data_IF_824315545227
#
_entry.id   IF_824315545227
#
_cell.length_a   1.000
_cell.length_b   1.000
_cell.length_c   1.000
_cell.angle_alpha   90.00
_cell.angle_beta   90.00
_cell.angle_gamma   90.00
#
_symmetry.space_group_name_H-M   'P 1'
#
loop_
_entity.id
_entity.type
_entity.pdbx_description
1 polymer ?
#
# COMPACT_ATOMS: atom_id res chain seq x y z
N UNK A 1 -2.86 9.22 6.39
CA UNK A 1 -3.64 8.67 6.24
C UNK A 1 -2.82 7.58 5.41
N UNK A 2 -2.77 6.19 5.39
CA UNK A 2 -2.76 5.43 4.23
C UNK A 2 -3.98 4.69 3.43
N UNK A 3 -4.23 4.50 2.07
CA UNK A 3 -5.21 3.74 1.53
C UNK A 3 -5.10 2.74 1.05
N UNK A 4 -5.30 1.67 1.29
CA UNK A 4 -4.98 -0.12 0.90
C UNK A 4 -6.33 -1.13 0.36
N UNK A 5 -6.03 -1.81 -0.55
CA UNK A 5 -7.42 -2.51 -1.12
C UNK A 5 -7.96 -3.70 -0.11
N UNK A 6 -6.72 -4.44 0.64
CA UNK A 6 -7.30 -5.67 1.42
C UNK A 6 -6.07 -5.48 2.51
N UNK A 7 -6.47 -6.31 3.65
CA UNK A 7 -5.81 -6.68 4.89
C UNK A 7 -4.23 -7.66 4.25
N UNK A 8 -3.04 -6.99 4.73
CA UNK A 8 -1.86 -7.22 4.02
C UNK A 8 -1.26 -6.31 3.01
N UNK A 9 -1.93 -5.55 2.76
CA UNK A 9 -1.33 -4.25 1.78
C UNK A 9 -0.48 -3.12 2.89
N UNK A 10 -1.15 -3.25 3.85
CA UNK A 10 -0.46 -1.99 4.18
C UNK A 10 0.77 -2.35 5.03
N UNK A 11 1.54 -3.99 4.91
CA UNK A 11 2.13 -4.40 5.87
C UNK A 11 3.64 -4.54 4.94
N UNK A 12 2.96 -4.56 3.30
CA UNK A 12 3.72 -4.79 2.10
C UNK A 12 3.93 -3.60 1.62
N UNK A 13 3.42 -2.49 1.83
CA UNK A 13 3.97 -1.10 1.34
C UNK A 13 3.53 0.07 2.22
N UNK A 14 4.74 0.59 2.71
CA UNK A 14 4.57 1.98 3.42
C UNK A 14 4.67 1.22 4.71
N UNK A 15 4.77 0.21 5.18
CA UNK A 15 4.87 0.08 6.76
C UNK A 15 5.75 0.22 7.54
N UNK A 16 7.28 0.51 7.40
CA UNK A 16 8.41 0.64 7.69
C UNK A 16 8.04 2.43 7.87
N UNK A 17 7.69 2.80 7.04
CA UNK A 17 7.53 4.40 6.88
C UNK A 17 6.49 4.56 8.09
N UNK A 18 5.04 4.03 8.51
CA UNK A 18 4.13 3.93 9.04
C UNK A 18 4.50 3.76 10.58
N UNK A 19 4.81 3.07 10.88
CA UNK A 19 5.76 2.44 12.01
C UNK A 19 6.55 3.53 12.77
N UNK A 20 7.61 4.40 11.79
CA UNK A 20 8.71 5.34 12.04
C UNK A 20 7.49 6.64 12.28
N UNK A 21 6.79 7.13 11.90
CA UNK A 21 5.76 8.30 12.00
C UNK A 21 4.79 8.30 13.22
N UNK A 22 4.36 6.80 13.54
CA UNK A 22 3.62 6.47 14.42
C UNK A 22 4.14 6.32 15.69
N UNK A 23 5.79 6.16 15.87
CA UNK A 23 6.38 6.09 16.83
C UNK A 23 7.33 7.76 17.28
N UNK A 24 7.30 8.56 16.33
CA UNK A 24 7.74 9.72 15.98
C UNK A 24 6.39 10.51 16.32
N UNK A 25 5.08 10.06 16.95
CA UNK A 25 4.08 10.96 17.68
C UNK A 25 2.87 11.39 16.61
N UNK A 26 3.53 10.97 15.42
CA UNK A 26 2.39 11.42 14.51
C UNK A 26 1.25 10.32 14.40
N UNK A 27 -0.28 11.14 14.45
CA UNK A 27 -1.25 9.75 14.17
C UNK A 27 -1.11 9.40 12.82
N UNK A 28 -1.47 8.21 12.52
CA UNK A 28 -1.73 7.02 11.19
C UNK A 28 -2.83 6.63 11.42
N UNK A 29 -3.79 6.63 10.52
CA UNK A 29 -5.05 5.60 10.15
C UNK A 29 -5.00 4.82 9.09
N UNK A 30 -5.11 3.42 8.59
CA UNK A 30 -4.77 2.92 7.35
C UNK A 30 -6.57 2.78 7.51
N UNK A 31 -7.01 2.84 5.96
CA UNK A 31 -8.31 2.83 5.51
C UNK A 31 -7.91 1.63 4.58
N UNK A 32 -8.77 0.63 5.03
CA UNK A 32 -8.67 -0.60 4.13
C UNK A 32 -10.05 -0.87 2.97
N UNK A 33 -10.14 -1.11 2.15
CA UNK A 33 -11.77 -0.80 1.26
C UNK A 33 -12.47 -1.86 1.46
N UNK A 34 -11.78 -3.50 1.62
CA UNK A 34 -11.85 -4.47 1.79
C UNK A 34 -11.93 -5.72 2.69
N UNK A 35 -12.35 -6.53 2.95
CA UNK A 35 -11.99 -7.97 3.51
C UNK A 35 -10.89 -8.50 3.27
N UNK A 36 -10.81 -8.87 2.05
CA UNK A 36 -9.82 -9.78 0.91
C UNK A 36 -10.93 -11.25 1.17
N UNK A 37 -11.65 -11.37 1.17
CA UNK A 37 -12.54 -12.44 2.07
C UNK A 37 -12.70 -13.65 0.47
N UNK A 38 -12.04 -12.96 -0.85
CA UNK A 38 -12.42 -13.59 -1.68
C UNK A 38 -10.72 -14.03 -2.47
N UNK A 39 -9.83 -13.67 -1.89
CA UNK A 39 -8.27 -13.70 -1.86
C UNK A 39 -8.10 -15.21 -1.66
N UNK A 40 -6.82 -15.82 -2.45
CA UNK A 40 -6.39 -17.10 -2.12
C UNK A 40 -5.86 -17.24 -0.79
N UNK A 41 -5.68 -18.35 -0.50
CA UNK A 41 -4.40 -18.58 0.99
C UNK A 41 -2.87 -18.65 0.43
N UNK A 42 -2.23 -18.09 0.52
CA UNK A 42 -1.02 -17.68 -0.66
C UNK A 42 -0.11 -18.69 0.16
N UNK A 43 -0.22 -18.80 1.51
CA UNK A 43 0.68 -19.78 2.34
C UNK A 43 0.05 -21.17 2.78
N UNK A 44 0.58 -22.04 2.17
CA UNK A 44 0.34 -23.37 1.80
C UNK A 44 0.33 -24.26 3.36
N UNK A 45 0.91 -23.53 4.07
CA UNK A 45 0.84 -24.33 5.68
C UNK A 45 -0.33 -23.80 6.55
N UNK A 46 -1.07 -22.54 5.63
CA UNK A 46 -1.87 -22.57 5.89
C UNK A 46 -3.54 -22.88 5.64
N UNK A 47 -3.02 -23.75 4.05
CA UNK A 47 -4.62 -23.94 3.63
C UNK A 47 -4.85 -24.62 3.60
N UNK A 48 -6.08 -25.03 4.53
CA UNK A 48 -6.53 -26.12 5.37
C UNK A 48 -8.12 -25.80 5.52
N UNK A 49 -9.05 -26.45 5.32
CA UNK A 49 -10.65 -26.51 4.83
C UNK A 49 -11.25 -25.71 6.28
N UNK A 50 -10.69 -25.79 7.54
CA UNK A 50 -11.26 -25.30 8.39
C UNK A 50 -11.11 -23.76 8.33
N UNK A 51 -9.35 -22.83 7.95
CA UNK A 51 -9.02 -21.94 7.59
C UNK A 51 -9.92 -21.03 6.41
N UNK A 52 -9.76 -21.83 4.89
CA UNK A 52 -10.96 -21.38 4.03
C UNK A 52 -12.14 -21.13 4.36
N UNK A 53 -12.62 -21.87 5.35
CA UNK A 53 -14.24 -21.62 6.15
C UNK A 53 -14.25 -20.40 6.61
N UNK A 54 -13.47 -19.92 7.25
CA UNK A 54 -13.48 -18.99 8.47
C UNK A 54 -12.54 -17.70 7.62
N UNK A 55 -12.27 -17.63 6.25
CA UNK A 55 -10.86 -17.01 6.23
C UNK A 55 -11.39 -15.52 6.44
N UNK A 56 -12.77 -14.72 6.01
CA UNK A 56 -12.88 -13.19 6.05
C UNK A 56 -12.55 -13.06 7.95
N UNK A 57 -13.07 -14.08 9.03
CA UNK A 57 -12.72 -13.40 10.14
C UNK A 57 -11.42 -13.24 10.43
N UNK A 58 -10.43 -14.67 10.34
CA UNK A 58 -9.28 -14.59 10.07
C UNK A 58 -8.20 -13.40 9.70
N UNK A 59 -8.74 -13.18 8.54
CA UNK A 59 -8.14 -12.05 7.80
C UNK A 59 -8.16 -10.55 8.66
N UNK A 60 -9.49 -10.39 9.38
CA UNK A 60 -9.49 -9.34 10.19
C UNK A 60 -8.88 -9.37 11.51
N UNK A 61 -8.53 -10.92 12.25
CA UNK A 61 -7.66 -11.03 13.07
C UNK A 61 -6.20 -10.56 13.00
N UNK A 62 -6.31 -10.96 11.71
CA UNK A 62 -4.19 -10.82 11.32
C UNK A 62 -3.98 -9.28 10.83
N UNK A 63 -5.18 -8.47 10.50
CA UNK A 63 -4.83 -7.17 10.53
C UNK A 63 -5.24 -6.04 12.04
N UNK A 64 -6.34 -7.13 12.71
CA UNK A 64 -6.19 -6.42 14.10
C UNK A 64 -4.64 -6.54 14.62
N UNK A 65 -4.04 -7.64 14.55
CA UNK A 65 -2.57 -7.93 15.03
C UNK A 65 -1.16 -7.13 14.47
N UNK A 66 -1.33 -7.10 13.30
CA UNK A 66 -0.80 -6.14 11.91
C UNK A 66 -0.71 -4.94 12.61
N UNK A 67 -2.00 -3.72 12.68
CA UNK A 67 -2.14 -2.78 13.07
C UNK A 67 -1.45 -2.15 14.78
N UNK A 68 -1.52 -3.33 15.66
CA UNK A 68 -0.70 -3.32 17.01
C UNK A 68 0.64 -3.28 16.53
N UNK A 69 1.31 -4.20 15.81
CA UNK A 69 3.15 -4.39 15.61
C UNK A 69 3.27 -2.71 15.11
N UNK A 70 2.42 -2.15 14.04
CA UNK A 70 2.93 -1.21 13.59
C UNK A 70 2.19 0.48 14.25
N UNK A 71 1.69 0.22 15.30
CA UNK A 71 1.17 1.18 16.20
C UNK A 71 0.19 2.13 15.50
N UNK A 72 -0.80 1.67 14.38
CA UNK A 72 -1.72 2.57 13.60
C UNK A 72 -2.70 2.02 14.37
N UNK A 73 -3.74 3.50 13.75
CA UNK A 73 -4.90 3.21 13.57
C UNK A 73 -5.46 2.48 12.51
N UNK A 74 -6.56 1.75 12.17
CA UNK A 74 -7.15 1.23 11.50
C UNK A 74 -9.08 0.74 11.44
N UNK A 75 -9.41 1.58 10.25
CA UNK A 75 -10.70 1.09 9.41
C UNK A 75 -11.04 0.38 8.16
N UNK A 76 -11.76 -0.66 8.35
CA UNK A 76 -12.78 -1.24 7.40
C UNK A 76 -13.58 -0.52 6.71
N UNK A 77 -13.32 -0.02 5.00
CA UNK A 77 -14.82 1.20 4.80
C UNK A 77 -15.70 -0.24 3.99
N UNK A 78 -15.53 -1.36 4.45
CA UNK A 78 -16.40 -1.99 3.93
C UNK A 78 -17.65 -2.85 2.55
N UNK A 79 -16.55 -2.45 1.63
CA UNK A 79 -16.91 -3.06 0.79
C UNK A 79 -16.35 -4.94 0.04
N UNK A 80 -17.07 -5.25 -0.61
CA UNK A 80 -16.87 -6.85 -1.13
C UNK A 80 -15.69 -6.87 -1.59
N UNK A 81 -14.87 -7.62 -1.94
CA UNK A 81 -13.19 -7.97 -2.57
C UNK A 81 -13.96 -8.46 -3.85
N UNK A 82 -13.20 -8.03 -4.72
CA UNK A 82 -13.50 -8.01 -6.43
C UNK A 82 -12.83 -9.74 -6.63
N UNK A 83 -11.54 -10.28 -5.91
CA UNK A 83 -10.73 -11.45 -5.88
C UNK A 83 -10.19 -10.72 -7.99
N UNK A 84 -9.08 -11.76 -7.50
CA UNK A 84 -8.59 -11.55 -8.97
C UNK A 84 -8.45 -12.67 -9.73
N UNK A 85 -9.52 -11.98 -10.65
CA UNK A 85 -10.05 -12.92 -11.63
C UNK A 85 -8.71 -13.87 -12.67
N UNK A 86 -8.61 -15.50 -12.61
CA UNK A 86 -7.66 -15.54 -14.07
C UNK A 86 -8.05 -16.18 -14.81
N UNK A 87 -7.54 -15.97 -15.95
CA UNK A 87 -7.82 -17.01 -17.37
C UNK A 87 -7.55 -15.83 -18.86
N UNK A 88 -7.60 -16.32 -19.93
CA UNK A 88 -7.63 -15.58 -21.08
C UNK A 88 -9.20 -16.42 -21.98
N UNK A 89 -9.94 -14.90 -22.04
CA UNK A 89 -10.16 -13.96 -21.22
C UNK A 89 -10.49 -14.38 -20.04
N UNK A 90 -10.01 -13.43 -18.70
CA UNK A 90 -10.63 -13.40 -17.46
C UNK A 90 -12.32 -13.29 -17.64
N UNK A 91 -12.70 -13.91 -16.46
CA UNK A 91 -14.59 -13.88 -15.89
C UNK A 91 -14.61 -13.00 -15.75
N UNK A 92 -15.59 -12.32 -15.67
CA UNK A 92 -16.35 -11.34 -15.34
C UNK A 92 -16.22 -11.18 -13.98
N UNK A 93 -16.15 -9.88 -12.72
CA UNK A 93 -15.98 -9.69 -11.92
C UNK A 93 -17.57 -9.78 -10.81
N UNK A 94 -17.19 -10.32 -9.53
CA UNK A 94 -18.74 -11.04 -8.89
C UNK A 94 -19.46 -9.95 -8.89
N UNK A 95 -20.31 -9.29 -9.30
CA UNK A 95 -21.54 -8.86 -9.05
C UNK A 95 -21.79 -7.57 -7.54
N UNK A 96 -21.92 -6.71 -7.82
CA UNK A 96 -21.94 -5.82 -6.47
C UNK A 96 -20.12 -5.15 -5.50
N UNK A 97 -19.24 -6.45 -6.08
CA UNK A 97 -17.57 -6.31 -5.69
C UNK A 97 -17.39 -4.69 -5.86
N UNK A 98 -16.09 -3.96 -5.38
CA UNK A 98 -15.44 -3.13 -5.16
C UNK A 98 -14.78 -2.66 -6.09
N UNK A 99 -14.43 -3.19 -7.29
CA UNK A 99 -14.44 -2.70 -8.37
C UNK A 99 -15.27 -2.21 -9.50
N UNK A 100 -16.80 -3.21 -9.16
CA UNK A 100 -17.81 -2.22 -9.91
C UNK A 100 -18.20 -1.58 -9.48
N UNK A 101 -18.29 -0.85 -8.33
CA UNK A 101 -19.05 0.31 -7.82
C UNK A 101 -19.10 1.85 -8.33
N UNK A 102 -20.22 2.46 -8.25
CA UNK A 102 -19.92 3.61 -8.60
C UNK A 102 -18.64 4.80 -8.33
N UNK A 103 -18.32 5.28 -8.93
CA UNK A 103 -16.83 5.95 -8.40
C UNK A 103 -17.44 7.38 -7.00
N UNK A 104 -18.56 7.89 -7.25
CA UNK A 104 -18.91 8.48 -5.78
C UNK A 104 -19.32 7.86 -5.13
N UNK A 105 -20.32 6.65 -5.20
CA UNK A 105 -20.87 6.21 -4.09
C UNK A 105 -19.30 5.11 -3.16
N UNK A 106 -18.50 4.75 -3.83
CA UNK A 106 -17.26 3.99 -3.45
C UNK A 106 -16.42 5.03 -2.68
N UNK A 107 -16.14 6.42 -3.45
CA UNK A 107 -15.57 7.50 -2.66
C UNK A 107 -15.64 7.92 -1.33
N UNK A 108 -17.50 8.14 -1.38
CA UNK A 108 -17.86 8.73 -0.24
C UNK A 108 -17.89 8.36 1.49
N UNK A 109 -17.91 7.09 1.89
CA UNK A 109 -16.65 6.41 2.95
C UNK A 109 -15.29 6.69 3.51
N UNK A 110 -14.37 7.27 2.04
CA UNK A 110 -13.41 7.53 2.28
C UNK A 110 -12.98 9.17 2.60
N UNK A 111 -14.45 9.89 1.87
CA UNK A 111 -14.37 11.06 1.77
C UNK A 111 -14.84 11.48 4.08
N UNK A 112 -15.69 10.75 3.47
CA UNK A 112 -16.31 11.09 5.12
C UNK A 112 -14.90 10.76 6.29
N UNK A 113 -14.11 9.35 6.07
CA UNK A 113 -12.98 9.41 6.93
C UNK A 113 -11.80 10.08 6.77
N UNK A 114 -11.65 10.91 5.82
CA UNK A 114 -10.53 12.14 5.06
C UNK A 114 -10.79 13.25 6.52
N UNK A 115 -12.28 13.42 6.06
CA UNK A 115 -13.02 14.83 6.65
C UNK A 115 -12.98 14.51 8.21
N UNK A 116 -12.95 13.26 8.71
CA UNK A 116 -13.32 13.17 10.47
C UNK A 116 -11.97 12.78 10.95
N UNK A 117 -10.78 12.19 10.28
CA UNK A 117 -9.37 11.74 10.54
C UNK A 117 -8.61 12.98 10.48
N UNK A 118 -9.01 13.96 9.48
CA UNK A 118 -8.26 15.33 8.88
C UNK A 118 -6.59 14.99 8.74
N UNK A 119 -6.60 14.11 7.59
CA UNK A 119 -4.80 13.73 7.53
C UNK A 119 -4.42 14.65 6.68
N UNK A 120 -3.14 15.44 7.22
CA UNK A 120 -2.34 16.15 6.15
C UNK A 120 -1.67 14.99 4.97
N UNK A 121 -1.33 14.43 5.34
CA UNK A 121 -0.55 13.51 3.68
C UNK A 121 -1.63 12.34 3.62
N UNK A 122 -1.64 12.02 2.07
CA UNK A 122 -2.04 10.52 2.13
C UNK A 122 -1.22 9.49 1.22
N UNK A 123 -1.38 7.87 1.35
CA UNK A 123 -0.79 7.59 1.09
C UNK A 123 -1.69 6.79 0.18
N UNK A 124 -1.46 6.15 -1.18
CA UNK A 124 -2.34 5.07 -2.03
C UNK A 124 -1.29 4.45 -3.14
N UNK A 125 -2.07 3.90 -3.78
CA UNK A 125 -1.40 3.22 -4.97
C UNK A 125 -1.70 4.18 -6.50
N UNK A 126 -0.74 4.15 -7.60
CA UNK A 126 -0.69 4.95 -8.79
C UNK A 126 -2.09 4.51 -9.44
N UNK A 127 -2.21 4.65 -10.77
CA UNK A 127 -3.75 4.47 -11.49
C UNK A 127 -3.52 3.36 -12.19
N UNK A 128 -2.21 2.16 -11.63
CA UNK A 128 -1.89 1.01 -12.26
C UNK A 128 -2.44 0.18 -10.77
N UNK A 129 -2.37 0.46 -9.53
CA UNK A 129 -2.57 0.25 -8.22
C UNK A 129 -1.51 -0.45 -7.68
N UNK A 130 -0.20 -0.16 -8.03
CA UNK A 130 1.04 -0.65 -8.20
C UNK A 130 1.21 -2.32 -8.88
N UNK A 131 0.16 -3.08 -9.21
CA UNK A 131 0.06 -4.30 -10.25
C UNK A 131 -1.92 -4.26 -10.21
N UNK A 132 -2.16 -4.71 -11.58
CA UNK A 132 -3.35 -4.36 -12.35
C UNK A 132 -4.65 -5.15 -11.28
N UNK A 133 -4.49 -5.60 -10.10
CA UNK A 133 -5.77 -5.66 -8.85
C UNK A 133 -7.20 -4.81 -9.38
N UNK A 134 -7.89 -5.49 -9.59
CA UNK A 134 -9.16 -4.36 -9.87
C UNK A 134 -9.48 -3.52 -8.77
N UNK A 135 -9.26 -4.28 -7.26
CA UNK A 135 -9.57 -3.46 -6.36
C UNK A 135 -8.52 -2.14 -6.34
N UNK A 136 -7.41 -2.39 -6.32
CA UNK A 136 -5.82 -1.54 -6.47
C UNK A 136 -6.51 -0.47 -7.46
N UNK A 137 -6.63 -0.57 -8.22
CA UNK A 137 -7.06 0.03 -9.37
C UNK A 137 -8.35 1.13 -9.02
N UNK A 138 -9.29 0.22 -8.53
CA UNK A 138 -10.37 1.27 -7.85
C UNK A 138 -9.99 2.06 -6.65
N UNK A 139 -8.76 1.38 -5.31
CA UNK A 139 -8.73 2.12 -4.33
C UNK A 139 -8.00 3.60 -4.85
N UNK A 140 -6.89 3.17 -6.14
CA UNK A 140 -6.44 4.59 -6.09
C UNK A 140 -7.50 5.73 -6.72
N UNK A 141 -8.48 5.03 -7.98
CA UNK A 141 -9.47 6.28 -7.79
C UNK A 141 -10.24 6.60 -7.23
N UNK A 142 -10.61 6.01 -6.09
CA UNK A 142 -11.05 6.43 -5.01
C UNK A 142 -10.66 7.12 -4.39
N UNK A 143 -9.23 7.13 -3.75
CA UNK A 143 -8.67 7.99 -2.82
C UNK A 143 -8.27 9.20 -3.44
N UNK A 144 -8.02 9.37 -5.14
CA UNK A 144 -8.07 10.57 -6.00
C UNK A 144 -9.05 10.97 -5.87
N UNK A 145 -10.37 10.79 -6.07
CA UNK A 145 -11.83 11.82 -5.94
C UNK A 145 -11.59 12.13 -4.56
N UNK A 146 -11.14 11.30 -3.10
CA UNK A 146 -11.33 11.70 -2.04
C UNK A 146 -10.37 12.67 -1.71
N UNK A 147 -9.35 12.93 -2.17
CA UNK A 147 -8.47 13.93 -2.09
C UNK A 147 -8.94 15.32 -2.46
N UNK A 148 -9.29 15.15 -4.08
CA UNK A 148 -9.88 16.15 -4.38
C UNK A 148 -11.22 16.57 -3.90
N UNK A 149 -12.07 16.41 -3.43
CA UNK A 149 -13.68 16.19 -2.91
C UNK A 149 -13.48 16.71 -1.21
N UNK A 150 -13.00 16.10 -0.69
CA UNK A 150 -12.80 16.64 0.85
C UNK A 150 -12.87 17.94 0.95
N UNK A 151 -12.00 18.68 0.23
CA UNK A 151 -12.51 20.07 1.02
C UNK A 151 -13.56 20.79 0.16
N UNK A 152 -13.81 20.25 -0.47
CA UNK A 152 -15.57 21.17 -1.27
C UNK A 152 -16.44 20.71 -0.07
N UNK A 153 -17.33 21.94 0.29
CA UNK A 153 -18.67 21.50 1.10
C UNK A 153 -19.86 21.27 0.45
N UNK A 154 -20.27 21.50 -1.17
CA UNK A 154 -20.78 20.90 -1.82
C UNK A 154 -20.73 19.52 -2.27
N UNK A 155 -19.48 18.93 -2.36
CA UNK A 155 -19.42 17.48 -2.15
C UNK A 155 -19.57 16.86 -1.46
N UNK A 156 -20.11 15.28 -1.36
CA UNK A 156 -20.46 14.44 -0.57
C UNK A 156 -20.84 15.36 0.66
N UNK A 157 -22.25 15.57 0.38
CA UNK A 157 -23.44 16.60 1.63
C UNK A 157 -23.43 15.07 3.01
N UNK A 158 -23.27 15.52 4.09
CA UNK A 158 -23.21 14.74 5.39
C UNK A 158 -22.06 13.75 5.81
N UNK A 159 -20.90 14.15 5.10
CA UNK A 159 -19.71 12.98 5.91
C UNK A 159 -18.74 13.62 6.21
N UNK A 160 -19.14 14.77 7.08
CA UNK A 160 -18.36 15.98 8.10
C UNK A 160 -17.91 17.12 7.32
N UNK A 161 -17.49 17.82 8.21
CA UNK A 161 -16.70 19.14 7.66
C UNK A 161 -15.88 19.18 6.98
N UNK A 162 -15.51 20.05 5.80
CA UNK A 162 -14.64 20.10 4.68
C UNK A 162 -13.13 19.65 5.51
N UNK A 163 -12.40 19.12 4.59
CA UNK A 163 -10.62 19.06 5.11
C UNK A 163 -9.85 19.28 3.66
N UNK A 164 -8.86 19.64 3.59
CA UNK A 164 -7.81 19.57 2.65
C UNK A 164 -6.67 19.07 2.92
N UNK A 165 -6.11 17.54 2.54
CA UNK A 165 -5.27 16.50 2.66
C UNK A 165 -4.25 17.79 1.93
N UNK A 166 -2.89 18.10 1.92
CA UNK A 166 -1.80 18.76 1.71
C UNK A 166 -1.02 17.76 0.27
N UNK A 167 -0.74 16.43 0.81
CA UNK A 167 0.10 15.80 -0.41
C UNK A 167 -0.68 14.88 -0.58
N UNK A 168 -0.58 14.00 -1.61
CA UNK A 168 -0.88 12.48 -2.14
C UNK A 168 0.75 12.13 -2.95
N UNK A 169 0.79 11.11 -2.08
CA UNK A 169 1.86 9.78 -2.50
C UNK A 169 1.51 8.58 -3.42
N UNK A 170 1.73 8.04 -3.78
CA UNK A 170 1.88 7.36 -4.62
C UNK A 170 3.34 6.25 -4.12
N UNK A 171 2.59 4.72 -3.43
CA UNK A 171 3.79 3.73 -3.51
C UNK A 171 4.68 3.46 -4.68
N UNK A 172 6.08 3.06 -4.25
CA UNK A 172 6.74 3.12 -5.13
C UNK A 172 7.61 2.09 -4.84
N UNK A 173 6.97 0.65 -4.17
CA UNK A 173 7.13 -0.77 -3.77
C UNK A 173 8.34 -1.40 -4.48
N UNK A 174 7.85 -1.72 -6.24
CA UNK A 174 8.55 -3.02 -6.74
C UNK A 174 8.69 -2.02 -7.95
N UNK A 175 10.28 -1.58 -7.36
CA UNK A 175 11.51 -0.57 -8.45
C UNK A 175 12.43 -1.43 -8.85
N UNK A 176 12.97 -1.10 -10.15
CA UNK A 176 14.16 -2.17 -10.48
C UNK A 176 15.62 -1.66 -10.08
N UNK A 177 15.63 -0.33 -10.22
CA UNK A 177 16.87 -0.32 -9.08
C UNK A 177 17.01 -0.34 -8.38
N UNK A 178 16.08 -0.56 -7.14
CA UNK A 178 15.73 -0.32 -5.93
C UNK A 178 16.41 -2.59 -5.53
N UNK A 179 16.27 -3.53 -6.89
CA UNK A 179 16.06 -4.75 -6.89
C UNK A 179 17.09 -5.08 -7.36
N UNK A 180 17.75 -4.27 -8.42
CA UNK A 180 19.30 -4.49 -9.19
C UNK A 180 20.30 -4.33 -7.78
N UNK A 181 19.98 -2.84 -7.01
CA UNK A 181 21.15 -2.87 -5.94
C UNK A 181 20.79 -4.00 -4.97
N UNK A 182 19.62 -4.30 -4.33
CA UNK A 182 19.66 -5.42 -3.81
C UNK A 182 20.55 -6.97 -4.69
N UNK A 183 19.96 -7.13 -5.64
CA UNK A 183 20.27 -8.37 -6.48
C UNK A 183 22.16 -8.10 -6.04
N UNK A 184 22.61 -7.31 -6.76
CA UNK A 184 24.42 -7.04 -6.44
C UNK A 184 25.14 -7.41 -5.05
N UNK A 185 24.11 -6.72 -4.22
CA UNK A 185 24.50 -6.78 -2.99
C UNK A 185 24.81 -8.39 -2.64
N UNK A 186 23.59 -8.49 -2.53
CA UNK A 186 23.26 -10.63 -2.68
C UNK A 186 24.59 -10.96 -2.97
N UNK A 187 24.91 -10.95 -4.53
CA UNK A 187 26.01 -11.64 -5.02
C UNK A 187 27.63 -11.54 -4.67
N UNK A 188 27.33 -10.38 -4.81
CA UNK A 188 29.02 -9.91 -3.89
C UNK A 188 29.14 -10.84 -2.73
N UNK A 189 28.01 -10.59 -1.66
CA UNK A 189 28.07 -11.72 0.12
C UNK A 189 27.99 -13.09 -0.14
N UNK A 190 27.87 -13.53 -1.88
CA UNK A 190 27.63 -15.08 -1.97
C UNK A 190 26.66 -16.02 -1.80
N UNK A 191 25.30 -14.80 -1.63
CA UNK A 191 23.81 -14.76 -1.11
C UNK A 191 22.98 -15.58 -2.58
N UNK A 192 22.26 -16.46 -2.46
CA UNK A 192 21.16 -16.25 -3.59
C UNK A 192 20.24 -15.20 -3.42
N UNK A 193 20.18 -15.05 -4.79
CA UNK A 193 19.54 -13.94 -5.03
C UNK A 193 17.58 -14.12 -5.53
N UNK A 194 16.84 -14.12 -5.13
CA UNK A 194 15.51 -14.15 -5.42
C UNK A 194 14.81 -13.45 -6.67
N UNK A 195 15.82 -12.06 -6.96
CA UNK A 195 15.27 -11.43 -8.08
C UNK A 195 15.76 -11.88 -9.43
N UNK A 196 16.06 -12.71 -9.96
CA UNK A 196 16.62 -13.00 -11.45
C UNK A 196 14.99 -13.34 -12.36
N UNK A 197 14.05 -14.09 -11.56
CA UNK A 197 12.24 -14.00 -12.05
C UNK A 197 12.30 -12.50 -12.49
N UNK A 198 12.31 -11.46 -11.63
CA UNK A 198 11.97 -10.22 -11.70
C UNK A 198 12.57 -9.12 -13.11
N UNK A 199 14.02 -9.46 -13.45
CA UNK A 199 14.91 -9.11 -14.07
C UNK A 199 13.93 -9.56 -15.61
N UNK A 200 14.13 -10.72 -15.74
CA UNK A 200 13.45 -11.58 -16.62
C UNK A 200 12.50 -10.99 -16.95
N UNK A 201 11.71 -10.46 -16.23
CA UNK A 201 9.65 -9.96 -16.78
C UNK A 201 10.08 -8.69 -16.82
N UNK A 202 11.27 -7.58 -16.69
CA UNK A 202 11.36 -6.55 -16.81
C UNK A 202 12.32 -6.44 -18.18
N UNK A 203 12.46 -7.47 -18.74
CA UNK A 203 13.18 -7.52 -19.89
C UNK A 203 12.29 -7.81 -20.66
N UNK A 204 11.37 -8.77 -20.89
CA UNK A 204 9.60 -8.84 -21.89
C UNK A 204 9.29 -8.14 -21.96
N UNK A 205 8.93 -7.00 -20.59
CA UNK A 205 7.72 -5.56 -20.79
C UNK A 205 8.56 -4.94 -21.45
N UNK A 206 9.98 -4.77 -21.48
CA UNK A 206 10.43 -3.44 -22.19
C UNK A 206 10.28 -3.92 -23.46
N UNK A 207 9.92 -5.07 -24.08
CA UNK A 207 10.06 -4.96 -25.60
C UNK A 207 8.41 -5.09 -25.55
N UNK A 208 7.48 -5.01 -24.75
CA UNK A 208 5.60 -4.38 -24.94
C UNK A 208 5.86 -2.58 -24.62
N UNK A 209 5.21 -2.01 -26.47
CA UNK A 209 4.91 -0.72 -26.52
C UNK A 209 3.97 -0.28 -25.73
N UNK A 210 2.77 -0.75 -24.89
CA UNK A 210 1.88 -0.82 -23.88
C UNK A 210 3.12 -0.53 -22.55
N UNK A 211 3.87 -1.12 -22.27
CA UNK A 211 4.87 -0.80 -21.09
C UNK A 211 4.90 0.52 -20.77
N UNK A 212 4.04 0.77 -19.41
CA UNK A 212 4.25 2.16 -19.25
C UNK A 212 5.76 2.22 -18.08
N UNK A 213 6.27 3.67 -18.00
CA UNK A 213 7.96 3.84 -17.30
C UNK A 213 7.54 3.60 -15.64
N UNK A 214 8.36 3.44 -15.40
CA UNK A 214 8.04 2.86 -14.03
C UNK A 214 8.24 4.92 -13.43
N UNK A 215 6.91 5.02 -12.00
CA UNK A 215 7.15 6.01 -11.32
C UNK A 215 8.46 6.59 -10.91
N UNK A 216 8.79 7.84 -11.38
CA UNK A 216 10.19 8.40 -10.74
C UNK A 216 9.45 8.09 -9.23
N UNK A 217 11.15 7.98 -8.14
CA UNK A 217 11.09 8.48 -7.25
C UNK A 217 11.38 9.61 -6.40
N UNK A 218 10.57 10.19 -6.07
CA UNK A 218 10.65 11.74 -5.78
C UNK A 218 10.88 12.22 -3.88
N UNK A 219 10.23 10.84 -3.53
CA UNK A 219 10.35 10.71 -2.15
C UNK A 219 11.09 9.72 -1.31
N UNK A 220 12.04 9.83 -1.24
CA UNK A 220 12.86 8.44 0.04
C UNK A 220 12.70 8.67 1.65
N UNK A 221 12.12 7.73 2.13
CA UNK A 221 12.12 8.07 3.28
C UNK A 221 12.43 7.04 4.46
N UNK A 222 13.67 7.24 5.20
CA UNK A 222 14.79 6.60 5.78
C UNK A 222 13.78 5.95 7.18
N UNK A 223 13.83 4.71 6.61
CA UNK A 223 12.81 3.71 7.75
C UNK A 223 13.48 2.31 7.61
N UNK A 224 14.70 2.39 7.03
CA UNK A 224 15.54 1.00 7.51
C UNK A 224 15.52 0.38 9.09
N UNK A 225 15.34 1.18 10.04
CA UNK A 225 15.74 0.88 11.33
C UNK A 225 14.25 0.55 11.74
N UNK A 226 13.39 0.32 10.88
CA UNK A 226 11.78 -0.11 11.11
C UNK A 226 11.43 -1.48 9.91
N UNK A 227 12.56 -2.02 9.58
CA UNK A 227 12.12 -2.79 8.67
C UNK A 227 11.65 -4.64 9.49
N UNK A 228 12.80 -4.06 10.63
CA UNK A 228 12.07 -5.43 11.89
C UNK A 228 10.53 -5.59 12.06
N UNK A 229 10.06 -4.53 12.06
CA UNK A 229 8.55 -4.09 12.57
C UNK A 229 7.28 -4.29 11.32
N UNK A 230 8.03 -3.72 10.12
CA UNK A 230 7.67 -4.39 8.69
C UNK A 230 7.26 -5.67 8.46
N UNK A 231 8.51 -6.54 8.52
CA UNK A 231 8.46 -8.27 9.09
C UNK A 231 7.63 -8.54 9.55
N UNK A 232 7.59 -8.17 11.16
CA UNK A 232 6.69 -8.45 12.03
C UNK A 232 5.30 -8.39 11.82
N UNK A 233 4.78 -7.78 10.80
CA UNK A 233 3.27 -7.19 10.40
C UNK A 233 3.37 -8.13 9.39
N UNK A 234 3.80 -8.09 8.32
CA UNK A 234 3.93 -8.98 7.62
C UNK A 234 3.50 -10.68 7.74
N UNK A 235 4.42 -10.82 8.41
CA UNK A 235 4.32 -12.28 9.18
C UNK A 235 2.84 -12.53 9.99
N UNK A 236 2.32 -11.48 10.39
CA UNK A 236 0.79 -11.36 11.12
C UNK A 236 -0.16 -11.95 10.45
N UNK A 237 0.50 -11.65 9.14
CA UNK A 237 -0.93 -12.11 8.05
C UNK A 237 -0.32 -13.44 7.64
N UNK A 238 -1.03 -14.31 8.24
CA UNK A 238 -0.19 -15.83 8.37
C UNK A 238 -0.47 -16.44 7.10
N UNK A 239 -2.51 -16.07 6.88
CA UNK A 239 -2.96 -16.77 5.57
C UNK A 239 -2.19 -16.39 4.01
N UNK A 240 -1.31 -15.59 4.06
CA UNK A 240 -0.84 -14.65 2.90
C UNK A 240 0.27 -14.61 2.59
N UNK A 241 1.39 -14.84 3.84
CA UNK A 241 2.70 -14.82 4.06
C UNK A 241 3.45 -15.60 4.09
N UNK A 242 4.29 -16.21 3.65
CA UNK A 242 4.87 -17.68 3.76
C UNK A 242 6.19 -17.05 4.07
N UNK A 243 6.82 -17.48 5.34
CA UNK A 243 7.71 -17.21 6.00
C UNK A 243 9.02 -17.24 5.24
N UNK A 244 8.85 -18.31 4.52
CA UNK A 244 10.23 -18.92 3.61
C UNK A 244 10.15 -18.30 2.36
N UNK A 245 9.15 -17.21 2.51
CA UNK A 245 8.48 -16.83 0.53
C UNK A 245 9.48 -15.31 0.25
N UNK A 246 9.44 -14.68 -0.86
CA UNK A 246 9.88 -13.90 -1.34
C UNK A 246 10.40 -12.56 -0.32
N UNK A 247 9.35 -12.19 0.43
CA UNK A 247 9.49 -10.86 1.31
C UNK A 247 10.47 -11.34 2.18
N UNK A 248 11.16 -12.21 2.62
CA UNK A 248 12.29 -12.62 3.74
C UNK A 248 13.50 -13.29 2.77
N UNK A 249 13.58 -13.45 1.54
CA UNK A 249 14.70 -14.29 0.82
C UNK A 249 15.84 -13.36 0.92
N UNK A 250 16.11 -11.89 0.78
CA UNK A 250 16.57 -10.83 0.95
C UNK A 250 16.71 -10.57 2.34
N UNK A 251 17.88 -11.32 3.17
CA UNK A 251 18.15 -10.77 4.51
C UNK A 251 18.38 -9.45 4.83
N UNK A 252 17.56 -9.21 5.64
CA UNK A 252 16.71 -7.56 6.52
C UNK A 252 18.35 -7.14 7.11
N UNK A 253 19.57 -7.37 6.99
CA UNK A 253 20.98 -6.84 6.84
C UNK A 253 21.38 -6.29 5.56
N UNK A 254 21.09 -6.35 4.34
CA UNK A 254 21.10 -6.51 3.09
C UNK A 254 20.27 -5.28 3.10
N UNK A 255 19.00 -5.48 3.03
CA UNK A 255 17.87 -4.22 2.70
C UNK A 255 18.51 -3.39 3.28
N UNK A 256 18.74 -3.10 4.94
CA UNK A 256 19.11 -1.96 5.69
C UNK A 256 20.59 -1.27 5.13
N UNK A 257 21.42 -1.76 4.69
CA UNK A 257 22.70 -1.62 4.21
C UNK A 257 22.57 -0.92 2.98
N UNK A 258 21.93 -1.22 1.72
CA UNK A 258 21.60 -1.36 0.31
C UNK A 258 20.65 -0.05 0.31
N UNK A 259 19.42 -0.64 0.83
CA UNK A 259 18.11 0.49 0.56
C UNK A 259 17.19 0.92 1.78
N UNK A 260 17.70 1.15 2.63
CA UNK A 260 16.88 1.49 4.20
C UNK A 260 16.09 2.18 4.20
N UNK A 261 15.07 2.99 2.92
CA UNK A 261 14.36 3.72 2.80
C UNK A 261 13.07 2.58 2.02
N UNK A 262 11.80 3.48 2.42
CA UNK A 262 11.04 2.84 1.23
C UNK A 262 10.57 4.18 1.01
N UNK A 263 10.16 4.33 -0.92
CA UNK A 263 9.75 4.99 -1.69
C UNK A 263 8.57 5.45 -1.84
N UNK A 264 8.47 6.73 -2.71
CA UNK A 264 7.56 7.30 -2.93
C UNK A 264 7.60 7.94 -4.55
N UNK A 265 6.13 8.22 -5.17
CA UNK A 265 5.94 9.25 -6.36
C UNK A 265 5.10 9.98 -5.55
N UNK A 266 5.33 11.76 -5.63
CA UNK A 266 4.94 12.85 -4.96
C UNK A 266 3.38 13.43 -6.48
N UNK A 267 2.24 12.52 -6.46
CA UNK A 267 1.16 12.66 -7.39
C UNK A 267 0.32 14.21 -6.85
N UNK A 268 0.64 14.41 -5.68
CA UNK A 268 -0.18 15.98 -5.70
C UNK A 268 0.26 16.68 -4.79
N UNK A 269 0.77 18.20 -4.07
CA UNK A 269 1.38 18.69 -3.52
C UNK A 269 0.22 20.00 -3.24
N UNK A 270 -0.21 20.78 -2.56
CA UNK A 270 -0.44 22.41 -2.37
C UNK A 270 0.04 22.85 -1.23
N UNK A 271 1.63 22.09 -1.43
CA UNK A 271 2.35 23.09 -0.25
C UNK A 271 3.47 23.30 -1.24
N UNK A 272 4.47 24.28 -0.98
CA UNK A 272 6.05 24.11 -1.61
C UNK A 272 6.50 23.15 -0.87
N UNK A 273 7.41 22.43 -1.81
CA UNK A 273 8.53 21.88 -1.90
C UNK A 273 9.15 21.39 -2.38
N UNK A 274 10.41 21.26 -2.12
CA UNK A 274 12.28 20.44 -2.87
C UNK A 274 11.84 19.23 -3.01
N UNK A 275 11.96 18.92 -4.35
CA UNK A 275 12.46 17.55 -4.77
C UNK A 275 14.18 17.43 -4.85
N UNK A 276 14.35 16.20 -4.47
CA UNK A 276 13.84 15.02 -3.75
C UNK A 276 13.92 15.07 -2.26
N UNK A 277 12.55 14.59 -2.03
CA UNK A 277 12.73 14.85 -0.67
C UNK A 277 12.80 13.30 -0.13
N UNK A 278 13.20 13.51 1.66
CA UNK A 278 13.41 12.38 2.80
C UNK A 278 11.95 12.29 3.81
N UNK A 279 11.24 13.10 3.95
CA UNK A 279 10.14 13.59 4.90
C UNK A 279 8.84 13.49 4.42
N UNK A 280 7.97 12.38 4.08
CA UNK A 280 6.38 13.20 3.30
C UNK A 280 5.85 14.53 4.04
N UNK A 281 6.10 14.92 5.29
CA UNK A 281 5.95 16.35 5.86
C UNK A 281 6.70 17.62 4.95
N UNK A 282 7.08 17.17 4.40
CA UNK A 282 8.22 18.81 3.58
C UNK A 282 7.14 19.57 3.28
N UNK A 283 7.77 20.60 3.72
CA UNK A 283 6.29 22.04 3.12
C UNK A 283 5.20 22.28 4.00
N UNK A 284 5.17 20.42 4.96
CA UNK A 284 3.59 20.70 5.47
C UNK A 284 3.80 21.45 6.99
N UNK A 285 5.02 21.02 7.55
CA UNK A 285 4.84 21.46 9.11
C UNK A 285 5.42 22.95 9.03
N UNK A 286 5.85 23.79 8.10
CA UNK A 286 5.83 25.05 7.79
C UNK A 286 4.59 25.70 7.64
N UNK A 287 3.53 25.45 7.03
CA UNK A 287 2.30 25.38 6.92
C UNK A 287 1.39 25.68 8.06
N UNK A 288 1.57 24.72 8.35
CA UNK A 288 0.56 24.01 9.84
C UNK A 288 1.17 24.28 11.52
N UNK A 289 2.43 25.06 11.50
CA UNK A 289 2.75 25.49 12.00
C UNK A 289 3.04 24.43 13.78
N UNK A 290 3.13 22.85 13.27
CA UNK A 290 3.46 21.85 13.84
C UNK A 290 4.70 21.92 14.56
#
# INVERSE_FOLDING_TARGET
MAVHAHPDDESSKGAATMARYARSGVEVLVCTMTGGERGDILNKAMDRPEIRGNLPQIRREEMASARQILGVQQQFLGFADSGLPEGDPPPPLPEGCFALQDLTAAAAPLVRAVREFRPHVILAYDENGGYPHPDHVMTHRVTVEAFEAAADPDRYPGTGEPWQPLKLYYFVSFHRARFTALHEEMERRGLESPYAEWFKRWEERAEDPAERPELEITTRVPCGDYFGVRDQALLAHATQIDPAGFWFACPLPVQQAVWPTEDYHLARSVVDTELPEDDLFAGVRERVSL
#
